data_IF_510864574714
#
_entry.id   IF_510864574714
#
_cell.length_a   1.000
_cell.length_b   1.000
_cell.length_c   1.000
_cell.angle_alpha   90.00
_cell.angle_beta   90.00
_cell.angle_gamma   90.00
#
_symmetry.space_group_name_H-M   'P 1'
#
loop_
_entity.id
_entity.type
_entity.pdbx_description
1 polymer ?
#
# COMPACT_ATOMS: atom_id res chain seq x y z
N UNK A 1 21.05 8.62 -30.76
CA UNK A 1 19.12 9.03 -30.29
C UNK A 1 18.75 7.92 -29.27
N UNK A 2 19.27 8.02 -28.19
CA UNK A 2 19.21 7.62 -27.26
C UNK A 2 17.48 7.23 -26.65
N UNK A 3 16.70 6.06 -27.29
CA UNK A 3 15.68 6.35 -26.43
C UNK A 3 15.45 5.82 -25.22
N UNK A 4 15.63 6.46 -23.72
CA UNK A 4 15.29 6.15 -22.37
C UNK A 4 13.98 5.25 -22.77
N UNK A 5 13.57 4.35 -22.64
CA UNK A 5 12.75 3.59 -22.03
C UNK A 5 12.55 3.86 -20.43
N UNK A 6 11.67 4.03 -20.70
CA UNK A 6 11.41 4.16 -19.07
C UNK A 6 10.73 2.81 -18.31
N UNK A 7 11.67 2.87 -17.73
CA UNK A 7 11.61 1.19 -17.05
C UNK A 7 10.02 1.28 -17.00
N UNK A 8 9.29 0.17 -17.47
CA UNK A 8 7.96 -0.19 -16.97
C UNK A 8 8.13 -0.63 -16.00
N UNK A 9 7.19 -0.61 -14.96
CA UNK A 9 7.53 -1.24 -13.39
C UNK A 9 6.42 -2.77 -13.72
N UNK A 10 7.44 -4.13 -14.01
CA UNK A 10 6.85 -5.18 -13.60
C UNK A 10 6.08 -5.87 -12.34
N UNK A 11 6.28 -4.90 -11.52
CA UNK A 11 5.16 -4.98 -10.42
C UNK A 11 3.82 -3.95 -10.51
N UNK A 12 2.80 -5.05 -10.74
CA UNK A 12 1.78 -3.83 -10.60
C UNK A 12 0.34 -4.55 -9.52
N UNK A 13 0.11 -3.86 -8.62
CA UNK A 13 -1.16 -4.19 -7.80
C UNK A 13 -2.06 -2.95 -8.06
N UNK A 14 -3.58 -4.02 -8.45
CA UNK A 14 -4.35 -3.30 -9.17
C UNK A 14 -4.55 -1.74 -10.12
N UNK A 15 -3.87 -2.53 -11.03
CA UNK A 15 -2.96 -0.91 -11.95
C UNK A 15 -2.08 -0.04 -11.75
N UNK A 16 -1.83 -0.25 -10.12
CA UNK A 16 -0.70 0.48 -9.88
C UNK A 16 0.91 0.39 -10.03
N UNK A 17 1.86 0.86 -10.62
CA UNK A 17 2.95 0.50 -10.17
C UNK A 17 4.03 0.48 -9.48
N UNK A 18 4.28 -0.34 -8.58
CA UNK A 18 5.36 -0.69 -7.77
C UNK A 18 6.70 -0.88 -8.36
N UNK A 19 7.83 0.12 -7.37
CA UNK A 19 9.45 -0.38 -7.29
C UNK A 19 9.82 -1.17 -5.75
N UNK A 20 10.36 -2.73 -6.16
CA UNK A 20 10.77 -3.46 -4.97
C UNK A 20 12.13 -2.99 -4.81
N UNK A 21 11.85 -2.35 -3.53
CA UNK A 21 13.29 -2.09 -2.51
C UNK A 21 13.72 -3.50 -2.22
N UNK A 22 14.96 -4.28 -2.40
CA UNK A 22 15.63 -4.81 -1.22
C UNK A 22 15.94 -4.52 -0.03
N UNK A 23 14.94 -4.11 0.81
CA UNK A 23 14.85 -3.19 1.96
C UNK A 23 13.72 -3.93 2.58
N UNK A 24 13.44 -4.00 4.12
CA UNK A 24 12.46 -4.46 4.76
C UNK A 24 11.64 -3.42 5.43
N UNK A 25 11.94 -2.45 5.25
CA UNK A 25 11.64 -1.10 5.75
C UNK A 25 11.66 0.25 4.85
N UNK A 26 11.14 0.89 4.71
CA UNK A 26 11.00 2.68 4.14
C UNK A 26 11.86 3.84 4.80
N UNK A 27 12.24 3.38 5.54
CA UNK A 27 13.23 4.71 5.95
C UNK A 27 13.97 6.14 5.37
N UNK A 28 13.90 5.46 4.16
CA UNK A 28 14.99 6.09 3.33
C UNK A 28 13.48 7.13 2.32
N UNK A 29 12.30 6.75 2.19
CA UNK A 29 11.57 6.93 1.42
C UNK A 29 10.88 8.20 2.01
N UNK A 30 11.11 9.39 2.05
CA UNK A 30 10.40 10.45 2.63
C UNK A 30 8.98 11.08 1.91
N UNK A 31 8.44 10.22 1.14
CA UNK A 31 7.18 10.62 0.07
C UNK A 31 5.88 10.33 0.65
N UNK A 32 4.93 10.86 0.50
CA UNK A 32 3.42 9.98 0.55
C UNK A 32 3.27 9.20 -0.58
N UNK A 33 2.66 8.63 -0.59
CA UNK A 33 2.49 7.16 -1.68
C UNK A 33 1.83 6.08 -0.52
N UNK A 34 1.70 4.83 -1.61
CA UNK A 34 1.61 3.28 -1.26
C UNK A 34 2.74 2.51 -0.49
N UNK A 35 2.45 1.58 0.27
CA UNK A 35 3.87 0.82 0.62
C UNK A 35 2.92 -0.42 0.64
N UNK A 36 3.84 -1.66 -0.05
CA UNK A 36 3.40 -2.79 0.50
C UNK A 36 4.14 -3.67 1.12
N UNK A 37 4.18 -4.14 2.04
CA UNK A 37 4.95 -5.69 2.82
C UNK A 37 4.77 -6.38 1.90
N UNK A 38 6.31 -7.11 1.64
CA UNK A 38 6.31 -8.51 0.26
C UNK A 38 6.88 -9.06 0.69
N UNK A 39 7.42 -10.57 0.01
CA UNK A 39 8.14 -11.34 0.67
C UNK A 39 8.23 -11.56 -1.48
N UNK A 40 9.66 -12.00 -2.04
CA UNK A 40 9.64 -12.28 -3.18
C UNK A 40 9.60 -13.69 -3.13
N UNK A 41 9.19 -14.02 -4.31
CA UNK A 41 8.84 -15.37 -4.65
C UNK A 41 10.16 -15.97 -5.89
N UNK A 42 10.24 -17.15 -5.91
CA UNK A 42 10.78 -17.69 -7.58
C UNK A 42 9.82 -17.11 -8.47
N UNK A 43 10.52 -16.95 -9.44
CA UNK A 43 10.70 -16.12 -10.57
C UNK A 43 9.83 -14.78 -10.74
N UNK A 44 10.11 -13.77 -9.69
CA UNK A 44 10.15 -12.92 -9.88
C UNK A 44 8.83 -12.21 -9.35
N UNK A 45 7.79 -12.93 -8.92
CA UNK A 45 6.56 -12.96 -8.74
C UNK A 45 6.73 -12.36 -7.01
N UNK A 46 6.05 -11.54 -6.25
CA UNK A 46 5.94 -10.95 -5.29
C UNK A 46 4.75 -11.59 -4.59
N UNK A 47 4.56 -12.11 -3.50
CA UNK A 47 3.83 -12.17 -2.32
C UNK A 47 3.47 -10.79 -1.60
N UNK A 48 2.49 -10.11 -1.78
CA UNK A 48 1.98 -8.78 -0.86
C UNK A 48 1.33 -9.95 0.36
N UNK A 49 2.07 -9.08 1.86
CA UNK A 49 1.41 -9.21 2.83
C UNK A 49 0.61 -8.27 3.85
N UNK A 50 0.92 -7.25 3.04
CA UNK A 50 0.06 -6.11 3.84
C UNK A 50 0.37 -5.04 2.53
N UNK A 51 -0.57 -3.82 2.20
CA UNK A 51 -0.74 -3.06 1.51
C UNK A 51 -1.26 -1.65 2.05
N UNK A 52 -0.63 -0.56 2.13
CA UNK A 52 -1.30 0.74 2.73
C UNK A 52 -1.02 1.60 2.40
N UNK A 53 -1.75 2.83 1.82
CA UNK A 53 -1.53 4.18 1.79
C UNK A 53 -1.14 5.10 2.82
N UNK A 54 -0.60 6.39 3.08
CA UNK A 54 0.44 6.80 3.82
C UNK A 54 0.51 8.53 3.32
N UNK A 55 0.67 8.95 4.03
CA UNK A 55 1.54 10.33 4.01
C UNK A 55 3.09 10.31 4.30
N UNK A 56 3.12 9.44 4.65
CA UNK A 56 4.91 9.33 4.87
C UNK A 56 5.41 7.82 4.95
N UNK A 57 5.56 7.28 3.99
CA UNK A 57 6.24 6.05 3.92
C UNK A 57 7.57 5.43 5.13
N UNK A 58 8.50 6.77 4.98
CA UNK A 58 9.32 6.66 6.15
C UNK A 58 9.41 6.39 7.42
N UNK A 59 7.67 6.59 7.95
CA UNK A 59 7.41 6.42 9.31
C UNK A 59 6.71 5.25 9.62
N UNK A 60 5.91 4.42 8.36
CA UNK A 60 4.53 4.08 8.35
C UNK A 60 5.60 2.77 8.10
N UNK A 61 6.05 2.29 7.33
CA UNK A 61 6.80 0.95 6.69
C UNK A 61 7.59 0.62 7.17
N UNK A 62 7.64 0.38 8.77
CA UNK A 62 8.72 0.03 9.57
C UNK A 62 8.26 -0.55 11.10
N UNK A 63 9.29 -0.89 11.77
CA UNK A 63 9.45 -1.37 13.12
C UNK A 63 7.71 -1.32 13.88
N UNK A 64 7.73 -0.12 13.63
CA UNK A 64 6.52 0.24 14.68
C UNK A 64 5.01 -0.02 14.46
N UNK A 65 5.07 -0.58 13.13
CA UNK A 65 3.92 -0.78 12.19
C UNK A 65 3.02 -1.97 12.97
N UNK A 66 1.80 -1.79 12.93
CA UNK A 66 0.97 -3.23 13.48
C UNK A 66 0.88 -4.48 12.74
N UNK A 67 1.35 -4.25 11.47
CA UNK A 67 1.21 -6.04 10.74
C UNK A 67 3.03 -5.96 10.79
N UNK A 68 3.97 -5.39 11.08
CA UNK A 68 5.32 -5.56 10.68
C UNK A 68 5.98 -6.69 11.36
N UNK A 69 5.47 -7.57 13.10
CA UNK A 69 5.89 -9.24 13.40
C UNK A 69 5.28 -9.49 12.71
N UNK A 70 3.91 -9.77 12.14
CA UNK A 70 3.56 -10.47 11.63
C UNK A 70 4.09 -11.08 9.63
N UNK A 71 3.61 -9.49 9.46
CA UNK A 71 4.70 -9.53 7.73
C UNK A 71 6.12 -10.53 7.90
N UNK A 72 7.00 -10.34 8.96
CA UNK A 72 8.32 -10.72 9.30
C UNK A 72 8.32 -12.57 9.37
N UNK A 73 6.86 -12.43 9.93
CA UNK A 73 6.46 -13.89 10.37
C UNK A 73 6.34 -14.96 9.13
N UNK A 74 5.78 -14.15 8.64
CA UNK A 74 4.90 -14.47 7.18
C UNK A 74 6.57 -14.61 6.28
N UNK A 75 7.22 -14.35 6.26
CA UNK A 75 8.46 -14.19 5.01
C UNK A 75 9.21 -12.49 4.96
N UNK A 76 8.52 -12.11 5.46
CA UNK A 76 8.36 -10.30 4.48
C UNK A 76 10.40 -10.39 3.97
N UNK A 77 10.38 -9.77 2.68
CA UNK A 77 11.88 -9.39 2.80
C UNK A 77 12.09 -8.68 1.70
N UNK A 78 10.85 -7.77 1.38
CA UNK A 78 10.95 -6.84 0.28
C UNK A 78 10.10 -5.77 0.67
N UNK A 79 10.26 -4.47 0.73
CA UNK A 79 8.87 -3.15 0.34
C UNK A 79 9.02 -2.62 -0.73
N UNK A 80 7.96 -3.17 -1.37
CA UNK A 80 7.36 -2.33 -2.42
C UNK A 80 6.71 -1.28 -2.28
N UNK A 81 6.95 0.08 -3.23
CA UNK A 81 6.52 1.26 -3.11
C UNK A 81 6.07 2.34 -4.52
N UNK A 82 5.21 2.49 -4.00
CA UNK A 82 4.86 3.80 -4.91
C UNK A 82 4.84 5.35 -4.42
N UNK A 83 5.38 6.16 -4.84
CA UNK A 83 5.42 7.57 -4.49
C UNK A 83 4.84 8.55 -5.39
N UNK A 84 3.66 8.80 -4.65
CA UNK A 84 2.64 9.93 -5.29
C UNK A 84 4.11 11.73 -6.00
N UNK A 85 3.95 11.59 -7.36
CA UNK A 85 4.34 12.92 -7.77
C UNK A 85 5.50 11.77 -8.90
N UNK A 86 5.61 10.34 -8.71
CA UNK A 86 6.20 9.83 -9.34
C UNK A 86 5.49 9.07 -10.40
N UNK A 87 4.87 9.22 -11.13
CA UNK A 87 4.16 8.36 -12.40
C UNK A 87 4.85 7.45 -13.07
N UNK A 88 4.71 6.27 -12.48
CA UNK A 88 5.87 4.95 -13.20
C UNK A 88 4.62 4.78 -14.58
N UNK A 89 5.39 4.98 -16.22
CA UNK A 89 4.46 4.68 -17.17
C UNK A 89 4.08 3.23 -17.19
N UNK A 90 2.47 3.34 -17.95
CA UNK A 90 2.00 2.06 -17.80
C UNK A 90 1.95 1.67 -19.16
N UNK A 91 1.65 0.58 -19.46
CA UNK A 91 1.35 0.35 -21.09
C UNK A 91 -0.16 1.08 -21.32
N UNK A 92 -0.86 1.89 -22.46
CA UNK A 92 -1.58 2.01 -23.08
C UNK A 92 -3.13 1.31 -23.33
N UNK A 93 -2.82 0.20 -23.09
CA UNK A 93 -3.65 -1.38 -23.11
C UNK A 93 -3.45 -1.71 -22.08
N UNK A 94 -3.24 -1.33 -20.77
CA UNK A 94 -2.94 -2.25 -19.66
C UNK A 94 -4.08 -1.94 -18.90
N UNK A 95 -5.05 -3.36 -18.32
CA UNK A 95 -5.97 -3.27 -17.72
C UNK A 95 -5.89 -2.32 -16.69
N UNK A 96 -7.55 -1.85 -16.07
CA UNK A 96 -7.12 -0.60 -15.33
C UNK A 96 -7.23 -1.61 -13.62
N UNK A 97 -6.96 -2.88 -13.52
CA UNK A 97 -7.25 -3.99 -12.53
C UNK A 97 -6.08 -5.05 -12.89
N UNK A 98 -4.83 -4.89 -13.35
CA UNK A 98 -4.00 -5.31 -13.89
C UNK A 98 -2.96 -6.03 -12.45
N UNK A 99 -3.24 -6.84 -11.84
CA UNK A 99 -2.11 -7.52 -11.03
C UNK A 99 -1.03 -8.49 -11.50
N UNK A 100 -0.09 -8.29 -10.99
CA UNK A 100 1.45 -9.57 -11.23
C UNK A 100 1.67 -9.96 -9.96
N UNK A 101 0.95 -9.73 -9.04
CA UNK A 101 1.54 -9.91 -7.65
C UNK A 101 0.08 -11.39 -6.99
N UNK A 102 0.75 -11.83 -5.80
CA UNK A 102 0.05 -12.79 -5.10
C UNK A 102 -0.40 -12.17 -3.47
N UNK A 103 -1.28 -12.47 -3.85
CA UNK A 103 -1.83 -12.23 -2.50
C UNK A 103 -2.10 -13.26 -1.16
N UNK A 104 -1.24 -13.30 -0.33
CA UNK A 104 -1.27 -13.62 1.35
C UNK A 104 -2.75 -13.48 1.72
N UNK A 105 -3.41 -15.04 2.06
CA UNK A 105 -4.90 -14.91 2.59
C UNK A 105 -4.83 -14.41 3.57
N UNK A 106 -4.03 -13.73 4.72
CA UNK A 106 -3.83 -12.84 5.50
C UNK A 106 -3.73 -11.62 5.25
N UNK A 107 -3.41 -11.32 4.25
CA UNK A 107 -3.04 -9.65 3.70
C UNK A 107 -4.34 -8.80 3.89
N UNK A 108 -3.84 -7.51 4.62
CA UNK A 108 -4.26 -6.36 5.19
C UNK A 108 -4.29 -5.52 4.11
N UNK A 109 -5.56 -4.91 4.06
CA UNK A 109 -5.40 -3.37 2.71
C UNK A 109 -5.74 -2.36 3.42
N UNK A 110 -5.01 -1.20 3.19
CA UNK A 110 -5.36 -0.03 4.46
C UNK A 110 -5.41 1.02 3.48
N UNK A 111 -6.51 2.02 2.79
CA UNK A 111 -6.71 3.45 2.16
C UNK A 111 -7.26 4.22 3.45
N UNK A 112 -6.95 5.22 3.54
CA UNK A 112 -7.04 6.61 4.24
C UNK A 112 -8.87 6.59 4.24
N UNK A 113 -9.12 6.72 5.55
CA UNK A 113 -10.75 6.62 5.89
C UNK A 113 -11.41 5.42 5.49
N UNK A 114 -11.01 4.09 5.83
CA UNK A 114 -11.05 2.86 6.13
C UNK A 114 -10.86 2.46 7.49
N UNK A 115 -10.54 3.46 8.57
CA UNK A 115 -10.34 3.52 9.29
C UNK A 115 -11.96 3.65 10.25
N UNK A 116 -12.69 2.52 10.52
CA UNK A 116 -13.85 2.50 10.98
C UNK A 116 -14.02 3.96 11.68
N UNK A 117 -15.22 4.72 11.86
CA UNK A 117 -15.27 5.36 13.11
C UNK A 117 -15.43 4.44 13.92
N UNK A 118 -14.68 4.99 15.38
CA UNK A 118 -15.46 4.70 16.58
C UNK A 118 -17.07 4.98 16.75
N UNK A 119 -17.52 3.87 16.27
CA UNK A 119 -19.33 4.21 16.81
C UNK A 119 -19.25 5.06 18.02
N UNK A 120 -19.98 6.54 17.09
CA UNK A 120 -20.91 7.08 17.69
C UNK A 120 -21.49 6.34 18.55
N UNK A 121 -21.01 5.96 20.05
CA UNK A 121 -21.70 6.39 21.10
C UNK A 121 -22.16 7.45 21.32
N UNK A 122 -23.22 7.78 20.97
CA UNK A 122 -24.22 9.37 21.21
C UNK A 122 -25.45 9.37 20.57
N UNK A 123 -26.05 8.36 20.42
CA UNK A 123 -27.68 8.53 20.06
C UNK A 123 -28.32 9.52 21.25
N UNK A 124 -28.27 10.87 20.94
CA UNK A 124 -29.55 11.38 21.88
C UNK A 124 -30.51 11.93 20.78
N UNK A 125 -31.58 11.47 20.16
CA UNK A 125 -32.65 11.78 19.18
C UNK A 125 -32.77 13.33 19.39
N UNK A 126 -32.75 14.08 18.60
CA UNK A 126 -33.49 15.53 17.87
C UNK A 126 -34.59 15.52 18.95
N UNK A 127 -34.59 16.84 19.82
CA UNK A 127 -35.46 18.00 19.86
C UNK A 127 -37.38 17.65 20.17
N UNK A 128 -37.60 18.24 21.01
CA UNK A 128 -38.94 18.55 21.55
C UNK A 128 -38.42 19.99 21.97
N UNK A 129 -38.81 20.95 21.79
CA UNK A 129 -40.52 21.43 21.89
C UNK A 129 -40.82 22.34 23.02
N UNK A 130 -41.18 23.52 22.74
CA UNK A 130 -41.95 25.08 23.02
C UNK A 130 -41.84 24.68 24.92
N UNK A 131 -41.07 25.70 25.36
CA UNK A 131 -41.63 26.79 26.40
C UNK A 131 -41.28 28.38 26.20
N UNK A 132 -42.17 29.00 26.60
CA UNK A 132 -43.40 29.83 27.14
C UNK A 132 -44.15 30.89 26.68
#
# INVERSE_FOLDING_TARGET
>A
MFHAEASMSDILIGGVPFNALSHRDGRFVRLPGLFAFARREPGDVYRVLHLEMTSAINRDAGPAHGRWAWALSAGMNTLLVHCFGQPAPLPADAPLDWETVNWHPGAQVIFPGDEAEPEAVGKFPLIVGRQA
#
